data_IF_509128802171
#
_entry.id   IF_509128802171
#
_cell.length_a   1.000
_cell.length_b   1.000
_cell.length_c   1.000
_cell.angle_alpha   90.00
_cell.angle_beta   90.00
_cell.angle_gamma   90.00
#
_symmetry.space_group_name_H-M   'P 1'
#
loop_
_entity.id
_entity.type
_entity.pdbx_description
1 polymer ?
#
# COMPACT_ATOMS: atom_id res chain seq x y z
N UNK A 1 13.73 -6.93 31.95
CA UNK A 1 13.41 -6.03 31.01
C UNK A 1 11.42 -6.87 30.73
N UNK A 2 10.82 -5.85 30.83
CA UNK A 2 9.07 -6.29 30.16
C UNK A 2 9.25 -6.57 28.53
N UNK A 3 9.26 -7.98 28.44
CA UNK A 3 8.64 -8.16 26.75
C UNK A 3 7.84 -7.36 26.64
N UNK A 4 7.38 -6.32 25.84
CA UNK A 4 6.01 -5.46 25.47
C UNK A 4 5.66 -7.25 24.27
N UNK A 5 4.67 -8.16 24.71
CA UNK A 5 3.87 -8.83 24.05
C UNK A 5 3.60 -8.77 22.68
N UNK A 6 3.93 -8.78 21.77
CA UNK A 6 4.10 -8.40 20.36
C UNK A 6 2.39 -8.71 19.84
N UNK A 7 1.48 -9.27 20.45
CA UNK A 7 0.36 -9.63 20.50
C UNK A 7 -0.36 -8.35 20.03
N UNK A 8 -0.34 -7.42 20.58
CA UNK A 8 -1.27 -6.47 20.14
C UNK A 8 -0.93 -5.92 18.61
N UNK A 9 0.27 -5.79 18.40
CA UNK A 9 0.28 -4.78 16.28
C UNK A 9 -0.09 -6.46 16.02
N UNK A 10 0.59 -7.63 15.91
CA UNK A 10 -0.10 -8.26 15.26
C UNK A 10 -1.60 -8.82 14.81
N UNK A 11 -2.35 -8.46 16.21
CA UNK A 11 -3.75 -8.23 16.21
C UNK A 11 -4.42 -7.25 15.34
N UNK A 12 -3.78 -5.87 15.64
CA UNK A 12 -4.38 -4.87 15.01
C UNK A 12 -4.11 -4.89 13.43
N UNK A 13 -2.97 -5.25 13.05
CA UNK A 13 -2.92 -6.00 11.60
C UNK A 13 -4.21 -6.49 11.28
N UNK A 14 -4.11 -8.27 12.02
CA UNK A 14 -5.47 -8.64 11.27
C UNK A 14 -6.40 -8.46 11.90
N UNK A 15 -6.99 -7.46 12.59
CA UNK A 15 -8.29 -6.61 13.31
C UNK A 15 -8.58 -5.17 12.00
N UNK A 16 -7.77 -4.52 11.43
CA UNK A 16 -7.73 -3.56 10.14
C UNK A 16 -7.60 -4.71 8.89
N UNK A 17 -6.64 -5.51 8.55
CA UNK A 17 -7.18 -6.36 7.49
C UNK A 17 -8.54 -7.30 7.38
N UNK A 18 -9.48 -7.67 8.14
CA UNK A 18 -10.63 -8.23 8.88
C UNK A 18 -11.78 -7.60 8.38
N UNK A 19 -11.75 -6.16 9.50
CA UNK A 19 -12.32 -5.40 9.13
C UNK A 19 -12.62 -4.39 8.10
N UNK A 20 -11.64 -4.91 7.52
CA UNK A 20 -11.67 -3.99 5.96
C UNK A 20 -11.81 -2.49 6.46
N UNK A 21 -12.89 -1.99 5.63
CA UNK A 21 -13.25 -0.55 5.42
C UNK A 21 -14.20 -0.01 6.85
N UNK A 22 -14.82 -0.94 7.38
CA UNK A 22 -15.89 -0.22 8.03
C UNK A 22 -15.15 0.11 9.68
N UNK A 23 -14.38 0.11 9.98
CA UNK A 23 -13.40 0.63 11.11
C UNK A 23 -12.40 1.16 10.81
N UNK A 24 -12.08 2.07 9.63
CA UNK A 24 -10.98 2.87 9.36
C UNK A 24 -11.39 4.26 9.82
N UNK A 25 -12.64 4.85 9.38
CA UNK A 25 -13.04 5.96 10.18
C UNK A 25 -12.86 6.07 11.97
N UNK A 26 -13.42 5.01 12.40
CA UNK A 26 -12.80 4.97 14.05
C UNK A 26 -11.43 4.71 14.35
N UNK A 27 -10.59 4.22 13.26
CA UNK A 27 -9.42 4.03 13.41
C UNK A 27 -8.82 5.69 13.78
N UNK A 28 -9.28 6.66 12.54
CA UNK A 28 -8.40 7.60 12.12
C UNK A 28 -8.70 8.70 12.88
N UNK A 29 -10.21 8.98 13.42
CA UNK A 29 -10.44 9.31 14.20
C UNK A 29 -10.32 9.34 16.01
N UNK A 30 -9.64 7.77 15.91
CA UNK A 30 -8.72 7.16 17.62
C UNK A 30 -7.75 8.13 17.78
N UNK A 31 -7.70 9.01 19.29
CA UNK A 31 -6.88 10.05 19.96
C UNK A 31 -5.62 8.85 20.40
N UNK A 32 -5.46 7.95 20.35
CA UNK A 32 -4.66 7.07 20.72
C UNK A 32 -3.96 5.79 19.88
N UNK A 33 -5.10 5.72 19.00
CA UNK A 33 -4.67 4.32 18.18
C UNK A 33 -3.12 4.40 17.59
N UNK A 34 -3.60 5.96 16.38
CA UNK A 34 -1.84 5.67 15.64
C UNK A 34 -1.06 6.74 16.55
N UNK A 35 -1.06 6.96 17.38
CA UNK A 35 0.19 7.61 18.04
C UNK A 35 1.30 5.83 19.34
N UNK A 36 0.28 5.65 19.54
CA UNK A 36 0.41 4.05 19.87
C UNK A 36 1.17 2.97 18.95
N UNK A 37 0.71 3.01 18.05
CA UNK A 37 1.14 2.31 16.69
C UNK A 37 2.62 2.66 16.50
N UNK A 38 2.77 4.47 16.05
CA UNK A 38 4.07 4.87 15.68
C UNK A 38 5.00 4.57 17.05
N UNK A 39 4.60 4.60 18.00
CA UNK A 39 5.45 4.99 19.31
C UNK A 39 5.97 3.23 19.35
N UNK A 40 5.12 2.30 19.15
CA UNK A 40 5.71 1.41 19.18
C UNK A 40 6.43 0.62 17.90
N UNK A 41 6.26 1.28 16.58
CA UNK A 41 6.72 0.89 15.33
C UNK A 41 8.83 1.70 15.99
N UNK A 42 8.66 3.09 16.93
CA UNK A 42 9.85 3.78 16.83
C UNK A 42 10.54 2.82 17.41
N UNK A 43 10.08 2.45 18.75
CA UNK A 43 11.04 1.84 19.97
C UNK A 43 11.38 0.01 19.35
N UNK A 44 10.69 -0.51 18.18
CA UNK A 44 11.38 -1.39 17.08
C UNK A 44 12.21 -1.11 16.69
N UNK A 45 12.35 0.24 15.88
CA UNK A 45 13.49 0.31 15.18
C UNK A 45 14.58 0.83 15.89
N UNK A 46 13.86 1.79 17.10
CA UNK A 46 15.50 1.98 18.38
C UNK A 46 16.25 0.30 18.67
N UNK A 47 15.10 -0.37 18.84
CA UNK A 47 15.95 -1.89 19.62
C UNK A 47 16.76 -2.38 18.17
N UNK A 48 16.10 -2.59 16.88
CA UNK A 48 16.89 -3.01 16.21
C UNK A 48 18.21 -2.15 15.23
N UNK A 49 18.33 -1.24 15.95
CA UNK A 49 19.77 -0.40 15.92
C UNK A 49 20.33 -0.43 16.92
N UNK A 50 20.10 -0.95 17.96
CA UNK A 50 21.04 -1.03 19.47
C UNK A 50 21.54 -2.14 19.39
N UNK A 51 20.80 -3.54 19.15
CA UNK A 51 20.90 -4.89 18.72
C UNK A 51 21.83 -4.77 17.17
N UNK A 52 21.80 -3.77 16.53
CA UNK A 52 22.62 -4.17 15.70
C UNK A 52 24.44 -4.61 15.48
N UNK A 53 24.95 -4.23 17.07
CA UNK A 53 26.35 -4.30 16.92
C UNK A 53 26.61 -5.07 18.04
N UNK A 54 25.92 -5.66 18.56
CA UNK A 54 26.24 -6.94 20.14
C UNK A 54 26.04 -8.67 20.38
N UNK A 55 25.47 -9.23 19.74
CA UNK A 55 24.72 -10.65 19.71
C UNK A 55 24.60 -11.82 18.79
N UNK A 56 25.03 -12.88 19.36
CA UNK A 56 24.87 -14.35 18.37
C UNK A 56 23.53 -14.80 18.59
N UNK A 57 22.25 -14.00 18.93
CA UNK A 57 21.32 -14.51 18.90
C UNK A 57 20.19 -13.64 17.92
N UNK A 58 20.85 -12.81 17.07
CA UNK A 58 20.76 -11.83 16.26
C UNK A 58 19.54 -12.25 15.29
N UNK A 59 20.09 -13.74 14.62
CA UNK A 59 18.93 -13.37 13.56
C UNK A 59 17.84 -14.06 13.89
N UNK A 60 17.01 -14.94 15.00
CA UNK A 60 15.48 -14.86 15.32
C UNK A 60 15.14 -13.41 15.80
N UNK A 61 15.59 -12.47 16.58
CA UNK A 61 15.50 -11.27 16.77
C UNK A 61 14.53 -10.41 15.61
N UNK A 62 16.07 -10.64 14.78
CA UNK A 62 16.10 -9.81 12.88
C UNK A 62 14.66 -10.08 12.08
N UNK A 63 14.54 -11.24 11.89
CA UNK A 63 13.37 -11.83 11.32
C UNK A 63 11.96 -11.51 12.11
N UNK A 64 12.07 -11.50 13.18
CA UNK A 64 11.03 -11.02 13.83
C UNK A 64 10.85 -9.27 14.08
N UNK A 65 11.74 -8.65 14.15
CA UNK A 65 11.69 -6.80 13.75
C UNK A 65 10.69 -7.16 12.24
N UNK A 66 11.47 -7.82 10.95
CA UNK A 66 11.22 -7.47 10.18
C UNK A 66 9.54 -7.91 9.64
N UNK A 67 9.23 -8.97 10.29
CA UNK A 67 7.91 -9.47 10.28
C UNK A 67 6.79 -8.27 10.86
N UNK A 68 7.30 -8.09 12.09
CA UNK A 68 6.56 -6.82 13.04
C UNK A 68 6.52 -5.28 12.21
N UNK A 69 7.37 -4.82 11.71
CA UNK A 69 7.44 -3.99 10.47
C UNK A 69 6.03 -4.33 9.03
N UNK A 70 6.42 -5.21 8.66
CA UNK A 70 5.46 -5.59 7.46
C UNK A 70 3.87 -5.61 8.14
N UNK A 71 3.85 -6.34 9.55
CA UNK A 71 2.55 -5.96 9.98
C UNK A 71 2.13 -4.31 10.03
N UNK A 72 2.69 -3.71 10.36
CA UNK A 72 2.46 -1.95 10.82
C UNK A 72 2.27 -1.14 9.42
N UNK A 73 3.50 -1.65 8.31
CA UNK A 73 3.24 -1.17 7.21
C UNK A 73 2.19 -1.96 6.16
N UNK A 74 1.54 -3.12 6.52
CA UNK A 74 0.15 -3.65 6.28
C UNK A 74 -0.58 -2.89 6.92
N UNK A 75 -0.63 -2.19 7.98
CA UNK A 75 -2.01 -1.77 8.87
C UNK A 75 -1.89 -0.58 8.28
N UNK A 76 -1.07 0.43 7.82
CA UNK A 76 -1.24 1.42 7.66
C UNK A 76 -1.39 1.28 5.80
N UNK A 77 -0.90 0.61 5.22
CA UNK A 77 -0.70 0.21 3.56
C UNK A 77 -2.88 0.05 4.02
N UNK A 78 -2.99 -0.73 4.38
CA UNK A 78 -4.58 -0.62 4.08
C UNK A 78 -5.37 0.10 4.58
N UNK A 79 -5.01 1.29 5.67
CA UNK A 79 -5.31 2.54 5.95
C UNK A 79 -6.00 2.86 4.57
N UNK A 80 -4.21 3.74 4.00
CA UNK A 80 -4.60 4.20 2.90
C UNK A 80 -5.08 3.63 1.43
N UNK A 81 -5.00 2.19 1.18
CA UNK A 81 -5.65 1.94 0.07
C UNK A 81 -7.21 1.76 0.43
N UNK A 82 -7.23 2.03 1.53
CA UNK A 82 -8.96 1.71 1.53
C UNK A 82 -9.57 3.01 1.46
N UNK A 83 -9.30 3.67 2.70
CA UNK A 83 -9.15 5.42 2.21
C UNK A 83 -9.30 5.52 0.33
N UNK A 84 -8.73 4.53 -0.84
CA UNK A 84 -8.74 4.91 -1.74
C UNK A 84 -7.81 6.10 -2.29
N UNK A 85 -7.17 6.21 -1.72
CA UNK A 85 -6.32 7.42 -1.53
C UNK A 85 -7.11 8.95 -1.94
N UNK A 86 -8.30 8.80 -1.53
CA UNK A 86 -8.82 10.08 -1.58
C UNK A 86 -8.20 11.05 -0.19
N UNK A 87 -7.77 12.05 -0.69
CA UNK A 87 -6.94 13.12 0.21
C UNK A 87 -7.87 13.49 1.64
N UNK A 88 -8.68 13.75 0.98
CA UNK A 88 -10.37 14.33 2.39
C UNK A 88 -10.60 13.11 3.19
N UNK A 89 -10.29 11.97 3.41
CA UNK A 89 -10.32 11.04 4.58
C UNK A 89 -9.59 11.37 5.29
N UNK A 90 -7.70 11.01 4.66
CA UNK A 90 -6.45 11.99 5.37
C UNK A 90 -6.51 12.93 5.99
N UNK A 91 -6.98 14.19 5.34
CA UNK A 91 -7.22 15.26 6.23
C UNK A 91 -7.69 15.22 7.25
N UNK A 92 -8.69 13.95 7.64
CA UNK A 92 -8.94 14.00 9.34
C UNK A 92 -8.16 13.13 10.50
N UNK A 93 -6.84 13.25 9.73
CA UNK A 93 -5.38 12.40 10.31
C UNK A 93 -4.62 14.13 10.44
N UNK A 94 -4.68 14.52 11.95
CA UNK A 94 -4.11 15.61 12.60
C UNK A 94 -2.29 15.49 11.74
N UNK A 95 -2.15 17.23 11.27
CA UNK A 95 -0.29 16.81 10.56
C UNK A 95 0.48 16.13 11.53
N UNK A 96 0.31 16.73 12.85
CA UNK A 96 1.67 15.67 14.35
C UNK A 96 1.21 14.29 13.57
N UNK A 97 0.22 13.39 13.37
CA UNK A 97 0.29 12.17 13.22
C UNK A 97 0.77 11.64 11.78
N UNK A 98 0.56 12.90 10.41
CA UNK A 98 0.88 12.41 8.83
C UNK A 98 2.25 12.49 8.87
N UNK A 99 2.97 13.54 9.40
CA UNK A 99 4.62 13.72 10.05
C UNK A 99 5.08 12.07 10.63
N UNK A 100 4.32 11.81 11.52
CA UNK A 100 4.66 10.83 12.44
C UNK A 100 4.69 9.67 11.69
N UNK A 101 3.82 9.33 10.77
CA UNK A 101 3.71 8.09 9.65
C UNK A 101 4.82 8.31 8.88
N UNK A 102 5.10 9.29 8.27
CA UNK A 102 6.25 9.85 7.67
C UNK A 102 7.56 9.58 7.95
N UNK A 103 7.90 9.60 9.09
CA UNK A 103 9.16 9.71 10.19
C UNK A 103 9.37 8.09 10.64
N UNK A 104 7.87 7.63 10.39
CA UNK A 104 8.35 5.83 11.21
C UNK A 104 8.34 5.22 9.98
N UNK A 105 8.27 5.68 8.97
CA UNK A 105 8.05 4.94 7.36
C UNK A 105 9.93 5.06 7.29
N UNK A 106 10.44 5.98 7.22
CA UNK A 106 11.84 6.60 6.90
C UNK A 106 12.74 5.69 7.48
N UNK A 107 12.85 5.67 8.73
CA UNK A 107 13.52 5.26 9.91
C UNK A 107 13.05 3.72 9.67
N UNK A 108 11.96 3.00 9.63
CA UNK A 108 12.14 1.62 9.81
C UNK A 108 12.66 0.68 8.17
N UNK A 109 12.75 1.80 7.09
CA UNK A 109 13.25 1.71 6.01
C UNK A 109 15.06 1.34 5.93
N UNK A 110 15.79 2.49 7.11
CA UNK A 110 16.84 2.37 7.47
C UNK A 110 16.95 1.21 8.39
N UNK A 111 16.39 0.73 9.00
CA UNK A 111 16.45 -0.68 10.06
C UNK A 111 16.73 -1.77 9.30
N UNK A 112 15.55 -1.87 7.81
CA UNK A 112 15.61 -2.88 6.89
C UNK A 112 16.58 -2.79 5.99
N UNK A 113 17.58 -1.96 5.99
CA UNK A 113 18.97 -2.17 5.38
C UNK A 113 20.24 -1.97 6.58
N UNK A 114 20.14 -2.42 7.68
CA UNK A 114 21.25 -2.90 8.27
C UNK A 114 21.85 -4.07 7.82
N UNK A 115 23.09 -3.94 7.99
CA UNK A 115 24.02 -4.94 7.14
C UNK A 115 23.28 -6.84 7.64
N UNK A 116 23.29 -6.56 9.60
CA UNK A 116 23.11 -8.03 10.09
C UNK A 116 21.57 -8.15 9.70
N UNK A 117 20.94 -7.45 9.53
CA UNK A 117 19.09 -7.66 9.10
C UNK A 117 19.18 -8.35 7.33
N UNK A 118 20.12 -7.25 6.91
CA UNK A 118 20.48 -8.19 5.47
C UNK A 118 20.90 -9.60 5.23
N UNK A 119 21.76 -10.36 6.04
CA UNK A 119 22.43 -11.44 6.47
C UNK A 119 21.67 -12.54 6.87
N UNK A 120 19.99 -12.09 7.79
CA UNK A 120 20.01 -12.96 8.76
C UNK A 120 17.67 -12.67 7.91
N UNK A 121 17.70 -11.78 7.51
CA UNK A 121 16.59 -11.89 6.98
C UNK A 121 16.25 -12.41 5.42
N UNK A 122 15.60 -12.73 4.75
CA UNK A 122 14.85 -13.51 3.63
C UNK A 122 15.37 -11.95 2.93
N UNK A 123 15.52 -11.70 1.91
CA UNK A 123 15.56 -10.75 0.74
C UNK A 123 14.24 -10.57 0.53
N UNK A 124 13.79 -11.29 -0.11
CA UNK A 124 12.08 -11.22 -0.63
C UNK A 124 11.35 -10.61 0.51
N UNK A 125 11.48 -11.16 1.56
CA UNK A 125 10.33 -10.50 3.26
C UNK A 125 11.05 -8.85 3.13
N UNK A 126 12.43 -8.56 3.11
CA UNK A 126 12.95 -7.44 3.32
C UNK A 126 12.21 -6.59 2.25
N UNK A 127 12.24 -6.46 1.26
CA UNK A 127 12.20 -6.20 0.13
C UNK A 127 10.57 -5.79 -0.14
N UNK A 128 9.76 -6.85 0.20
CA UNK A 128 8.10 -6.63 0.41
C UNK A 128 7.80 -5.58 1.47
N UNK A 129 8.44 -5.57 2.59
CA UNK A 129 7.96 -4.89 3.61
C UNK A 129 8.43 -3.11 3.62
N UNK A 130 9.99 -3.34 2.65
CA UNK A 130 10.64 -1.89 2.05
C UNK A 130 9.64 -1.17 0.96
N UNK A 131 9.15 -1.63 0.71
CA UNK A 131 8.10 -2.01 -1.61
C UNK A 131 6.84 -0.91 -0.27
N UNK A 132 6.08 -1.94 0.65
CA UNK A 132 5.00 -1.63 1.44
C UNK A 132 5.52 0.33 2.23
N UNK A 133 6.41 0.17 3.00
CA UNK A 133 6.77 1.02 3.59
C UNK A 133 7.05 2.58 2.50
N UNK A 134 7.57 2.51 1.39
CA UNK A 134 7.72 3.45 0.59
C UNK A 134 6.33 3.70 -0.27
N UNK A 135 5.77 2.80 -0.14
CA UNK A 135 4.17 2.93 -0.72
C UNK A 135 3.61 4.07 -0.16
N UNK A 136 3.31 3.81 1.06
CA UNK A 136 2.93 4.58 2.30
C UNK A 136 3.35 5.80 2.38
N UNK A 137 4.99 5.80 2.20
CA UNK A 137 5.56 7.71 2.83
C UNK A 137 5.21 7.85 1.09
N UNK A 138 5.38 7.53 0.20
CA UNK A 138 4.06 8.28 -0.62
C UNK A 138 3.17 9.13 -1.14
N UNK A 139 2.30 7.72 -0.77
CA UNK A 139 1.10 8.35 -0.40
C UNK A 139 0.82 9.60 0.36
N UNK A 140 1.73 9.69 1.29
CA UNK A 140 1.90 10.96 2.67
C UNK A 140 2.78 11.93 1.99
N UNK A 141 3.77 12.11 0.81
CA UNK A 141 4.27 13.08 0.50
C UNK A 141 3.32 14.23 -0.06
N UNK A 142 2.47 13.40 -0.93
CA UNK A 142 1.20 14.54 -1.69
C UNK A 142 0.45 15.05 -0.95
N UNK A 143 0.45 15.17 0.28
CA UNK A 143 -0.41 16.13 1.17
C UNK A 143 -0.05 16.88 1.65
N UNK A 144 0.46 17.93 1.54
CA UNK A 144 1.52 19.00 2.10
C UNK A 144 2.05 18.80 3.39
N UNK A 145 2.64 17.44 3.68
CA UNK A 145 2.92 17.13 5.34
C UNK A 145 4.18 17.93 5.11
N UNK A 146 4.51 18.68 6.20
CA UNK A 146 5.85 19.54 7.23
C UNK A 146 6.89 17.93 6.72
N UNK A 147 8.13 18.51 6.59
CA UNK A 147 9.07 17.66 6.45
C UNK A 147 10.43 17.71 7.08
N UNK A 148 10.10 18.94 8.07
CA UNK A 148 10.86 19.65 9.49
C UNK A 148 11.44 18.12 10.10
N UNK A 149 12.38 18.38 10.56
CA UNK A 149 13.02 17.20 11.04
C UNK A 149 13.43 15.94 10.29
N UNK A 150 13.02 15.37 8.94
CA UNK A 150 13.23 14.42 8.67
C UNK A 150 14.30 14.74 7.44
N UNK A 151 15.36 13.76 7.88
CA UNK A 151 16.75 14.32 6.53
C UNK A 151 15.82 13.83 5.16
N UNK A 152 16.91 15.14 4.26
CA UNK A 152 16.46 14.99 2.92
C UNK A 152 16.85 14.64 2.26
N UNK A 153 18.31 13.63 2.81
CA UNK A 153 18.87 12.63 2.28
C UNK A 153 18.16 10.97 2.12
N UNK A 154 17.05 10.69 3.07
CA UNK A 154 16.09 9.70 3.32
C UNK A 154 14.82 9.86 2.51
N UNK A 155 14.35 11.21 2.71
CA UNK A 155 12.89 11.76 1.04
C UNK A 155 13.58 11.29 0.37
N UNK A 156 15.17 12.05 -0.13
CA UNK A 156 15.87 11.74 -1.64
C UNK A 156 15.91 10.75 -1.77
N UNK A 157 16.05 9.34 -0.86
CA UNK A 157 16.21 8.04 -1.00
C UNK A 157 14.95 7.15 -1.42
N UNK A 158 13.95 7.87 -0.59
CA UNK A 158 12.81 6.98 -0.21
C UNK A 158 11.89 7.71 -1.94
N UNK A 159 11.82 8.60 -2.12
CA UNK A 159 11.80 8.61 -4.16
C UNK A 159 12.26 8.38 -4.54
N UNK A 160 13.85 7.76 -4.22
CA UNK A 160 14.41 6.91 -5.40
C UNK A 160 14.19 5.51 -5.81
N UNK A 161 13.81 5.07 -4.23
CA UNK A 161 13.33 3.91 -3.71
C UNK A 161 11.83 3.62 -4.61
N UNK A 162 11.07 4.65 -4.73
CA UNK A 162 9.71 4.69 -5.07
C UNK A 162 9.91 5.07 -6.69
N UNK A 163 11.29 5.94 -7.13
CA UNK A 163 11.61 6.10 -8.76
C UNK A 163 11.54 4.10 -9.04
N UNK A 164 12.38 3.70 -7.93
CA UNK A 164 12.59 2.08 -8.63
C UNK A 164 10.89 1.28 -8.73
N UNK A 165 10.79 1.85 -8.28
CA UNK A 165 9.18 0.85 -7.47
C UNK A 165 8.04 1.48 -8.71
N UNK A 166 7.97 3.00 -8.65
CA UNK A 166 7.07 3.23 -9.62
C UNK A 166 7.39 3.97 -10.81
N UNK A 167 8.85 3.89 -11.06
CA UNK A 167 9.26 4.37 -12.47
C UNK A 167 9.95 2.99 -12.72
N UNK A 168 10.46 1.80 -11.44
CA UNK A 168 10.47 0.68 -12.48
C UNK A 168 9.41 -0.30 -13.75
N UNK A 169 9.82 -1.00 -14.18
CA UNK A 169 9.34 -1.33 -15.40
C UNK A 169 7.86 -1.53 -15.08
N UNK A 170 6.69 -1.35 -15.97
CA UNK A 170 5.44 -1.15 -15.54
C UNK A 170 4.47 -2.36 -15.18
N UNK A 171 5.77 -3.72 -15.76
CA UNK A 171 5.43 -4.81 -15.18
C UNK A 171 5.42 -5.34 -13.30
N UNK A 172 6.53 -4.49 -12.74
CA UNK A 172 6.37 -4.43 -11.13
C UNK A 172 5.07 -3.55 -10.91
N UNK A 173 4.86 -2.44 -11.55
CA UNK A 173 3.42 -1.74 -10.82
C UNK A 173 2.17 -2.71 -10.75
N UNK A 174 1.89 -3.41 -12.19
CA UNK A 174 0.80 -3.66 -12.60
C UNK A 174 -0.08 -4.36 -11.62
N UNK A 175 0.96 -5.39 -10.64
CA UNK A 175 -0.60 -6.15 -9.81
C UNK A 175 -0.90 -5.60 -8.95
N UNK A 176 0.37 -4.24 -8.08
CA UNK A 176 0.37 -3.24 -7.16
C UNK A 176 -1.50 -2.75 -7.22
N UNK A 177 -1.20 -2.38 -8.80
CA UNK A 177 -2.60 -1.55 -9.53
C UNK A 177 -3.68 -1.90 -9.51
N UNK A 178 -3.76 -3.02 -10.27
CA UNK A 178 -4.86 -3.99 -10.56
C UNK A 178 -5.43 -4.94 -9.23
N UNK A 179 -4.79 -5.16 -8.49
CA UNK A 179 -4.96 -5.37 -6.81
C UNK A 179 -5.74 -4.67 -6.47
N UNK A 180 -5.12 -3.44 -6.43
CA UNK A 180 -5.89 -2.34 -5.89
C UNK A 180 -7.34 -1.99 -6.18
N UNK A 181 -7.46 -2.00 -7.72
CA UNK A 181 -9.15 -1.53 -8.33
C UNK A 181 -9.65 -2.69 -7.93
N UNK A 182 -9.47 -4.21 -7.92
CA UNK A 182 -10.20 -5.16 -7.15
C UNK A 182 -10.85 -5.33 -6.02
N UNK A 183 -9.69 -4.83 -5.25
CA UNK A 183 -10.20 -4.79 -4.06
C UNK A 183 -10.38 -3.51 -3.12
N UNK A 184 -10.25 -2.82 -3.42
CA UNK A 184 -11.08 -1.12 -3.06
C UNK A 184 -12.05 -1.48 -3.33
N UNK A 185 -12.80 -1.99 -4.26
CA UNK A 185 -14.53 -1.95 -4.57
C UNK A 185 -14.67 -0.93 -4.68
N UNK A 186 -14.75 0.17 -5.10
CA UNK A 186 -14.76 2.15 -4.92
C UNK A 186 -15.50 1.23 -6.80
N UNK A 187 -16.89 1.95 -7.13
CA UNK A 187 -17.31 2.38 -8.36
C UNK A 187 -16.31 3.23 -9.33
N UNK A 188 -16.13 2.46 -10.11
CA UNK A 188 -15.51 3.21 -11.36
C UNK A 188 -16.12 4.17 -12.23
N UNK A 189 -17.37 4.56 -12.21
CA UNK A 189 -17.97 5.41 -12.58
C UNK A 189 -17.40 6.54 -12.59
N UNK A 190 -17.89 7.75 -12.96
CA UNK A 190 -17.16 9.03 -12.84
C UNK A 190 -18.42 9.74 -12.04
N UNK A 191 -18.01 10.61 -10.98
CA UNK A 191 -18.69 10.90 -9.77
C UNK A 191 -19.67 10.27 -9.02
N UNK A 192 -19.27 9.04 -9.14
CA UNK A 192 -20.25 7.88 -8.09
C UNK A 192 -19.23 7.44 -7.07
N UNK A 193 -19.63 8.35 -5.78
CA UNK A 193 -19.02 7.61 -4.49
C UNK A 193 -19.26 6.94 -4.02
N UNK A 194 -19.84 5.71 -4.15
CA UNK A 194 -20.39 4.45 -3.62
C UNK A 194 -19.12 3.42 -4.12
N UNK A 195 -18.87 2.77 -2.44
CA UNK A 195 -17.74 2.14 -1.97
C UNK A 195 -18.36 0.76 -1.61
N UNK A 196 -17.51 -0.33 -0.91
CA UNK A 196 -18.07 -0.97 -0.29
C UNK A 196 -18.95 -0.76 0.83
N UNK A 197 -18.59 0.23 1.13
CA UNK A 197 -19.21 1.07 2.91
C UNK A 197 -20.66 1.24 2.41
N UNK A 198 -20.65 1.69 1.53
CA UNK A 198 -22.45 2.37 1.07
C UNK A 198 -22.83 1.93 0.31
N UNK A 199 -22.75 0.92 -0.07
CA UNK A 199 -23.56 0.27 -1.18
C UNK A 199 -23.14 -1.33 -1.11
N UNK A 200 -24.74 -1.94 -0.95
CA UNK A 200 -24.78 -3.71 -0.47
C UNK A 200 -24.58 -4.21 -1.15
N UNK A 201 -24.10 -4.22 -2.80
CA UNK A 201 -23.77 -4.56 -3.94
C UNK A 201 -23.40 -3.90 -5.12
N UNK A 202 -21.82 -5.05 -4.88
CA UNK A 202 -20.87 -4.16 -6.18
C UNK A 202 -20.39 -5.82 -7.48
N UNK A 203 -21.09 -5.56 -8.49
CA UNK A 203 -20.82 -6.08 -9.51
C UNK A 203 -19.28 -5.84 -10.47
N UNK A 204 -18.63 -6.94 -10.83
CA UNK A 204 -17.29 -6.32 -11.30
C UNK A 204 -17.80 -6.95 -12.59
N UNK A 205 -17.21 -6.15 -13.93
CA UNK A 205 -17.08 -6.11 -15.03
C UNK A 205 -16.62 -7.71 -15.32
N UNK A 206 -17.69 -8.70 -16.01
CA UNK A 206 -17.61 -9.83 -16.40
C UNK A 206 -16.49 -9.70 -17.43
N UNK A 207 -16.20 -9.35 -18.21
CA UNK A 207 -15.03 -9.18 -19.24
C UNK A 207 -13.69 -9.39 -18.33
N UNK A 208 -13.68 -7.97 -17.58
CA UNK A 208 -11.73 -7.81 -16.94
C UNK A 208 -11.99 -8.73 -15.90
N UNK A 209 -12.90 -8.80 -14.99
CA UNK A 209 -13.05 -9.28 -13.52
C UNK A 209 -12.31 -8.71 -12.69
N UNK A 210 -11.61 -7.46 -12.87
CA UNK A 210 -11.35 -6.22 -11.80
C UNK A 210 -12.25 -5.08 -11.82
N UNK A 211 -12.28 -4.65 -13.27
CA UNK A 211 -13.37 -3.12 -12.19
C UNK A 211 -14.62 -3.61 -11.80
N UNK A 212 -15.38 -2.83 -10.51
CA UNK A 212 -16.10 -2.82 -9.83
C UNK A 212 -16.95 -1.73 -10.18
N UNK A 213 -18.26 -2.05 -10.52
CA UNK A 213 -19.74 -1.09 -10.01
C UNK A 213 -20.85 -1.50 -9.25
N UNK A 214 -21.29 -0.13 -8.82
CA UNK A 214 -22.61 -0.45 -7.85
C UNK A 214 -23.59 -0.72 -8.03
N UNK A 215 -23.90 -0.55 -9.90
CA UNK A 215 -24.86 -0.96 -10.36
C UNK A 215 -24.85 -1.17 -12.23
N UNK A 216 -25.45 -1.54 -12.90
CA UNK A 216 -25.68 -1.69 -14.65
C UNK A 216 -25.76 0.17 -14.85
N UNK A 217 -26.31 0.66 -14.44
CA UNK A 217 -25.98 2.62 -14.18
C UNK A 217 -24.93 3.29 -14.46
N UNK A 218 -24.20 2.99 -13.80
CA UNK A 218 -22.69 3.27 -13.28
C UNK A 218 -21.72 2.71 -14.74
N UNK A 219 -22.26 0.96 -14.67
CA UNK A 219 -21.09 0.29 -15.72
C UNK A 219 -21.27 1.23 -17.11
N UNK A 220 -22.71 1.00 -17.43
CA UNK A 220 -23.10 2.14 -18.58
C UNK A 220 -22.61 3.58 -18.72
N UNK A 221 -22.77 4.35 -17.60
CA UNK A 221 -21.95 5.41 -17.30
C UNK A 221 -20.39 5.90 -17.72
N UNK A 222 -19.78 4.65 -16.89
CA UNK A 222 -18.16 4.40 -17.31
C UNK A 222 -17.83 3.69 -18.31
N UNK A 223 -18.29 3.24 -19.59
CA UNK A 223 -18.16 2.32 -20.28
C UNK A 223 -17.67 2.77 -21.28
N UNK A 224 -17.77 4.25 -21.56
CA UNK A 224 -17.08 5.12 -22.85
C UNK A 224 -15.30 4.79 -22.14
N UNK A 225 -14.82 5.40 -20.78
CA UNK A 225 -13.80 4.99 -20.11
C UNK A 225 -13.21 3.75 -20.36
N UNK A 226 -14.21 3.21 -19.71
CA UNK A 226 -13.58 1.42 -19.36
C UNK A 226 -13.22 0.81 -20.18
N UNK A 227 -13.94 0.97 -21.63
CA UNK A 227 -13.76 -0.04 -22.61
C UNK A 227 -12.62 -0.03 -23.77
N UNK A 228 -11.92 0.84 -23.25
CA UNK A 228 -10.20 0.67 -23.86
C UNK A 228 -9.50 0.00 -23.27
N UNK A 229 -9.52 0.07 -21.88
CA UNK A 229 -9.40 -0.32 -21.18
C UNK A 229 -9.27 -2.10 -20.59
N UNK A 230 -10.32 -2.73 -20.83
CA UNK A 230 -11.06 -3.26 -20.45
C UNK A 230 -10.54 -4.41 -21.15
N UNK A 231 -10.37 -4.77 -22.16
CA UNK A 231 -9.92 -5.91 -23.50
C UNK A 231 -8.22 -6.22 -22.70
N UNK A 232 -7.61 -5.29 -22.36
CA UNK A 232 -5.97 -5.29 -21.97
C UNK A 232 -5.82 -5.59 -20.60
N UNK A 233 -6.86 -4.98 -20.03
CA UNK A 233 -6.79 -5.86 -18.27
C UNK A 233 -7.65 -7.22 -18.79
N UNK A 234 -8.39 -7.47 -19.37
CA UNK A 234 -9.00 -9.06 -19.56
C UNK A 234 -7.32 -10.14 -20.39
N UNK A 235 -6.93 -9.18 -20.94
CA UNK A 235 -5.47 -10.00 -21.59
C UNK A 235 -4.16 -10.23 -20.38
N UNK A 236 -4.53 -8.97 -19.73
CA UNK A 236 -2.91 -9.57 -18.66
C UNK A 236 -3.27 -10.67 -17.89
N UNK A 237 -4.85 -9.90 -17.27
CA UNK A 237 -5.21 -10.82 -16.25
C UNK A 237 -5.29 -12.29 -16.58
N UNK A 238 -5.02 -12.81 -17.93
CA UNK A 238 -5.36 -14.34 -18.68
C UNK A 238 -3.94 -14.59 -18.60
N UNK A 239 -2.87 -14.00 -19.45
CA UNK A 239 -1.55 -14.12 -19.39
C UNK A 239 -0.91 -14.24 -18.30
N UNK A 240 -1.31 -13.15 -16.83
CA UNK A 240 -0.56 -13.56 -15.97
C UNK A 240 -1.41 -14.93 -15.22
N UNK A 241 -2.04 -15.43 -15.69
CA UNK A 241 -2.39 -17.12 -15.06
C UNK A 241 -4.07 -16.57 -14.21
N UNK A 242 -4.70 -15.72 -14.25
CA UNK A 242 -6.36 -15.78 -14.32
C UNK A 242 -6.39 -14.93 -13.41
N UNK A 243 -6.05 -15.14 -12.13
CA UNK A 243 -6.57 -14.18 -11.29
C UNK A 243 -5.24 -13.21 -10.83
N UNK A 244 -5.48 -12.12 -11.08
CA UNK A 244 -4.46 -10.93 -10.69
C UNK A 244 -3.98 -10.57 -9.15
N UNK A 245 -4.80 -11.80 -7.89
CA UNK A 245 -4.63 -11.77 -6.36
C UNK A 245 -3.48 -12.50 -6.32
N UNK A 246 -3.11 -14.20 -7.69
CA UNK A 246 -2.71 -15.48 -7.34
C UNK A 246 -0.81 -14.62 -7.09
N UNK A 247 -0.23 -15.54 -6.63
CA UNK A 247 0.96 -15.53 -6.74
C UNK A 247 1.73 -16.01 -8.18
N UNK A 248 0.96 -16.83 -9.03
CA UNK A 248 0.88 -17.31 -10.35
C UNK A 248 1.44 -15.74 -10.60
N UNK A 249 0.11 -14.91 -10.59
CA UNK A 249 0.19 -13.48 -11.51
C UNK A 249 1.69 -12.78 -11.34
N UNK A 250 2.05 -12.41 -10.18
CA UNK A 250 3.37 -11.43 -9.86
C UNK A 250 4.69 -12.74 -10.50
N UNK A 251 4.38 -13.42 -10.22
CA UNK A 251 5.43 -14.64 -11.13
C UNK A 251 5.83 -14.50 -12.58
N UNK A 252 4.25 -14.31 -13.49
CA UNK A 252 4.31 -14.56 -14.63
C UNK A 252 4.82 -12.62 -15.23
N UNK A 253 4.47 -12.01 -14.47
CA UNK A 253 4.83 -10.69 -14.46
C UNK A 253 6.09 -10.42 -14.64
N UNK A 254 7.08 -10.78 -13.42
CA UNK A 254 8.27 -11.05 -13.09
C UNK A 254 9.13 -11.70 -14.31
N UNK A 255 8.56 -13.42 -14.86
CA UNK A 255 8.87 -13.53 -16.03
C UNK A 255 8.90 -12.66 -17.49
N UNK A 256 8.32 -11.68 -17.76
CA UNK A 256 7.86 -10.93 -18.61
C UNK A 256 6.82 -11.72 -19.81
N UNK A 257 6.32 -12.72 -18.95
CA UNK A 257 4.97 -13.26 -19.87
C UNK A 257 3.67 -12.17 -19.95
N UNK A 258 3.56 -11.09 -19.85
CA UNK A 258 2.65 -9.74 -19.26
C UNK A 258 3.38 -8.74 -20.75
N UNK A 259 2.71 -8.29 -21.60
CA UNK A 259 3.13 -7.17 -22.51
C UNK A 259 3.59 -6.02 -21.57
N UNK A 260 4.76 -5.46 -21.71
CA UNK A 260 4.57 -4.03 -21.05
C UNK A 260 4.25 -2.94 -21.91
N UNK A 261 3.89 -2.98 -23.10
CA UNK A 261 3.10 -1.77 -23.48
C UNK A 261 1.44 -1.85 -22.96
N UNK A 262 1.02 -3.46 -22.59
CA UNK A 262 -0.58 -3.46 -21.87
C UNK A 262 -0.35 -2.96 -20.73
N UNK A 263 0.76 -3.37 -19.95
CA UNK A 263 0.97 -2.46 -18.57
C UNK A 263 0.34 -1.51 -18.57
N UNK A 264 1.61 -0.28 -19.71
CA UNK A 264 1.62 0.80 -19.38
C UNK A 264 0.58 1.67 -20.19
N UNK A 265 -0.36 0.72 -20.57
CA UNK A 265 -1.88 1.19 -20.96
C UNK A 265 -2.85 1.56 -19.81
N UNK A 266 -2.86 0.06 -18.92
CA UNK A 266 -3.29 0.15 -17.93
C UNK A 266 -3.17 1.28 -16.86
N UNK A 267 -1.79 1.72 -16.36
CA UNK A 267 -1.05 2.48 -16.31
C UNK A 267 -1.58 3.40 -15.93
N UNK A 268 -1.32 4.36 -16.93
CA UNK A 268 -1.94 5.55 -17.57
C UNK A 268 -3.27 5.61 -17.65
N UNK A 269 -4.19 4.44 -17.54
CA UNK A 269 -5.77 4.69 -17.49
C UNK A 269 -6.54 4.69 -16.10
N UNK A 270 -5.28 4.11 -14.86
CA UNK A 270 -5.31 4.26 -13.96
C UNK A 270 -5.32 5.73 -13.51
N UNK A 271 -4.23 6.54 -13.77
CA UNK A 271 -3.37 7.31 -13.30
C UNK A 271 -4.27 8.38 -13.46
N UNK A 272 -5.01 8.62 -15.19
CA UNK A 272 -6.41 9.66 -15.54
C UNK A 272 -7.63 9.23 -14.45
N UNK A 273 -7.87 7.91 -14.25
CA UNK A 273 -9.25 7.86 -13.51
C UNK A 273 -8.74 8.67 -11.85
N UNK A 274 -8.00 8.08 -11.48
CA UNK A 274 -7.36 9.17 -10.05
C UNK A 274 -7.59 10.11 -10.28
N UNK A 275 -6.62 11.04 -11.12
CA UNK A 275 -7.41 12.67 -11.43
C UNK A 275 -8.74 13.10 -11.24
N UNK A 276 -9.30 12.16 -11.97
CA UNK A 276 -11.03 12.01 -12.06
C UNK A 276 -12.00 12.41 -10.94
N UNK A 277 -11.36 11.34 -9.86
CA UNK A 277 -11.92 10.48 -8.80
C UNK A 277 -11.67 11.06 -7.50
N UNK A 278 -10.28 11.47 -7.51
CA UNK A 278 -9.38 11.64 -6.14
C UNK A 278 -9.46 13.37 -6.02
N UNK A 279 -10.19 13.80 -6.51
CA UNK A 279 -10.53 15.36 -5.99
C UNK A 279 -9.26 16.31 -5.92
N UNK A 280 -7.85 16.16 -6.53
CA UNK A 280 -7.02 17.00 -6.62
C UNK A 280 -7.37 17.22 -8.51
N UNK A 281 -7.93 18.89 -8.61
CA UNK A 281 -7.09 19.78 -9.64
C UNK A 281 -5.92 20.43 -9.88
N UNK A 282 -5.19 19.94 -9.94
CA UNK A 282 -3.68 20.45 -10.18
C UNK A 282 -3.93 21.93 -11.12
#
# INVERSE_FOLDING_TARGET
MGHTDPWPIELLGMIAYAARSLIIPSILHSPTLIPTVLRIAQQMCDDATSHSSQTPSAPIIFIQIVRRLGFIASFFGNIFLRTGGAPEMLDVLPTDRKTGIVQMCARAIDVLRLPLLVQHASEENRTSVINDLTGIFTLMLDEDVSLDGIDPALIRQALESLDRTVHGPPLRQLPLLLVGWKRTMRCYAMSCQESLQTSQTFKRCSACKVISYCGPNCQKLAWAAHKPICKTIAKITRDGGGDIDSEAFRLNCEAGKVDFRDAQVVIDAFSAWRRTHGGIHL
#
